data_IF_043377468283
#
_entry.id   IF_043377468283
#
_cell.length_a   1.000
_cell.length_b   1.000
_cell.length_c   1.000
_cell.angle_alpha   90.00
_cell.angle_beta   90.00
_cell.angle_gamma   90.00
#
_symmetry.space_group_name_H-M   'P 1'
#
loop_
_entity.id
_entity.type
_entity.pdbx_description
1 polymer ?
#
# COMPACT_ATOMS: atom_id res chain seq x y z
N UNK A 1 11.82 -0.39 3.48
CA UNK A 1 12.24 -1.37 2.07
C UNK A 1 10.37 -0.95 1.18
N UNK A 2 10.63 -1.21 0.09
CA UNK A 2 9.30 -1.08 -0.54
C UNK A 2 8.97 -2.43 -1.18
N UNK A 3 7.60 -2.46 -1.32
CA UNK A 3 7.04 -3.89 -1.46
C UNK A 3 6.72 -3.66 -3.19
N UNK A 4 7.08 -3.91 -4.21
CA UNK A 4 6.90 -3.91 -5.21
C UNK A 4 5.46 -4.58 -6.25
N UNK A 5 5.00 -3.87 -7.29
CA UNK A 5 3.94 -5.18 -7.44
C UNK A 5 4.10 -4.85 -9.54
N UNK A 6 3.64 -6.01 -10.13
CA UNK A 6 3.53 -5.92 -11.62
C UNK A 6 2.62 -5.36 -12.07
N UNK A 7 1.12 -5.24 -11.34
CA UNK A 7 0.04 -4.43 -11.69
C UNK A 7 -0.76 -4.48 -10.47
N UNK A 8 -1.66 -3.27 -10.85
CA UNK A 8 -2.58 -2.93 -10.01
C UNK A 8 -3.02 -4.25 -9.17
N UNK A 9 -3.95 -5.31 -9.90
CA UNK A 9 -4.82 -6.06 -9.10
C UNK A 9 -4.16 -6.64 -7.81
N UNK A 10 -2.76 -6.93 -8.47
CA UNK A 10 -1.76 -8.13 -7.37
C UNK A 10 -1.55 -6.71 -6.15
N UNK A 11 -1.07 -5.62 -6.66
CA UNK A 11 -1.12 -4.82 -5.11
C UNK A 11 -2.75 -4.22 -4.68
N UNK A 12 -3.42 -4.58 -5.34
CA UNK A 12 -4.82 -4.46 -4.32
C UNK A 12 -5.65 -5.87 -3.70
N UNK A 13 -5.12 -6.90 -4.08
CA UNK A 13 -5.28 -8.10 -3.56
C UNK A 13 -4.32 -8.39 -2.32
N UNK A 14 -3.16 -7.88 -2.58
CA UNK A 14 -2.08 -8.17 -1.64
C UNK A 14 -2.46 -7.03 0.00
N UNK A 15 -2.96 -5.66 -0.43
CA UNK A 15 -3.37 -5.06 0.56
C UNK A 15 -4.93 -4.85 0.85
N UNK A 16 -5.58 -5.85 0.37
CA UNK A 16 -7.05 -6.60 0.93
C UNK A 16 -6.19 -7.74 1.89
N UNK A 17 -5.25 -8.50 1.62
CA UNK A 17 -5.20 -9.87 2.31
C UNK A 17 -4.38 -8.90 3.72
N UNK A 18 -3.78 -7.96 4.17
CA UNK A 18 -2.67 -7.37 4.88
C UNK A 18 -3.38 -6.50 6.04
N UNK A 19 -4.45 -5.92 4.89
CA UNK A 19 -4.91 -4.61 5.77
C UNK A 19 -5.62 -5.08 6.89
N UNK A 20 -5.55 -4.48 7.99
CA UNK A 20 -6.36 -5.18 9.51
C UNK A 20 -7.76 -4.17 9.65
N UNK A 21 -7.77 -2.84 8.77
CA UNK A 21 -9.33 -1.98 8.69
C UNK A 21 -9.22 -1.59 7.06
N UNK A 22 -10.70 -1.38 7.04
CA UNK A 22 -11.04 -0.25 5.86
C UNK A 22 -10.46 0.67 5.77
N UNK A 23 -10.48 1.48 6.86
CA UNK A 23 -9.41 2.89 6.92
C UNK A 23 -8.04 2.36 6.51
N UNK A 24 -7.55 1.70 6.47
CA UNK A 24 -6.14 0.75 6.25
C UNK A 24 -6.26 0.34 4.80
N UNK A 25 -6.79 0.23 4.47
CA UNK A 25 -7.18 -0.51 3.09
C UNK A 25 -7.39 0.68 2.31
N UNK A 26 -7.84 1.62 2.47
CA UNK A 26 -8.01 2.77 1.97
C UNK A 26 -6.67 3.45 1.80
N UNK A 27 -6.09 3.82 3.02
CA UNK A 27 -5.04 4.35 2.94
C UNK A 27 -3.52 4.14 2.40
N UNK A 28 -3.75 2.76 1.77
CA UNK A 28 -3.15 2.13 0.86
C UNK A 28 -3.22 2.08 -0.44
N UNK A 29 -4.82 1.55 -0.75
CA UNK A 29 -4.89 2.09 -1.54
C UNK A 29 -4.83 3.19 -2.39
N UNK A 30 -5.06 4.63 -1.73
CA UNK A 30 -4.39 6.04 -2.45
C UNK A 30 -3.02 6.17 -2.29
N UNK A 31 -1.83 5.39 -1.57
CA UNK A 31 -0.57 5.90 -1.37
C UNK A 31 -0.18 4.58 -3.04
N UNK A 32 -1.08 3.99 -3.27
CA UNK A 32 -0.49 2.61 -4.81
C UNK A 32 -0.95 4.00 -5.47
N UNK A 33 -2.10 4.47 -5.82
CA UNK A 33 -2.73 5.03 -6.68
C UNK A 33 -1.44 5.97 -6.55
N UNK A 34 -1.12 7.09 -6.06
CA UNK A 34 -0.30 8.49 -5.66
C UNK A 34 1.30 7.97 -6.38
N UNK A 35 1.89 6.50 -5.70
CA UNK A 35 2.89 6.02 -6.53
C UNK A 35 2.73 5.57 -7.63
N UNK A 36 1.84 5.19 -8.44
CA UNK A 36 1.74 5.22 -9.72
C UNK A 36 1.70 6.60 -10.57
N UNK A 37 1.16 7.34 -10.23
CA UNK A 37 0.37 8.81 -10.69
C UNK A 37 1.82 9.33 -10.73
N UNK A 38 2.98 9.08 -9.75
CA UNK A 38 4.13 10.29 -10.19
C UNK A 38 5.41 9.55 -10.18
N UNK A 39 5.15 8.04 -10.47
CA UNK A 39 6.81 7.10 -10.76
C UNK A 39 6.07 6.25 -11.94
N UNK A 40 5.07 6.02 -12.28
CA UNK A 40 4.35 4.98 -13.47
C UNK A 40 4.91 3.72 -12.65
N UNK A 41 4.75 3.21 -11.22
CA UNK A 41 5.16 2.21 -10.92
C UNK A 41 4.04 1.86 -9.15
N UNK A 42 3.70 0.52 -9.48
CA UNK A 42 2.96 -0.02 -8.30
C UNK A 42 3.93 -0.43 -7.14
N UNK A 43 4.03 0.34 -5.58
CA UNK A 43 4.69 -0.27 -4.94
C UNK A 43 3.99 0.43 -3.95
N UNK A 44 4.14 -0.29 -2.11
CA UNK A 44 3.98 0.20 -1.02
C UNK A 44 5.72 0.02 0.14
N UNK A 45 5.38 1.40 0.66
CA UNK A 45 6.66 1.79 1.89
C UNK A 45 6.54 1.01 2.44
N UNK A 46 7.35 -0.16 2.90
CA UNK A 46 7.40 -0.22 4.98
C UNK A 46 7.39 0.02 5.67
N UNK A 47 7.26 1.20 5.91
CA UNK A 47 6.74 2.14 6.99
C UNK A 47 5.18 1.82 7.23
N UNK A 48 4.18 1.23 6.15
CA UNK A 48 3.24 0.29 6.35
C UNK A 48 3.31 -1.04 6.55
N UNK A 49 4.45 -1.81 6.64
CA UNK A 49 4.37 -3.13 6.87
C UNK A 49 4.77 -3.49 8.24
N UNK A 50 5.31 -2.89 8.77
CA UNK A 50 5.60 -3.10 10.47
C UNK A 50 4.74 -2.45 11.47
N UNK A 51 2.97 -2.36 10.59
CA UNK A 51 2.47 -2.23 11.80
C UNK A 51 2.43 -0.99 13.13
N UNK A 52 3.11 -0.08 12.71
CA UNK A 52 3.10 1.35 13.22
C UNK A 52 2.61 2.39 12.53
N UNK A 53 1.45 2.03 12.61
CA UNK A 53 0.71 3.25 12.51
C UNK A 53 0.86 4.07 13.88
N UNK A 54 1.80 5.01 13.61
CA UNK A 54 2.52 5.95 14.52
C UNK A 54 1.04 6.40 15.48
N UNK A 55 0.82 5.93 16.63
CA UNK A 55 0.29 6.73 17.87
C UNK A 55 1.17 7.70 18.44
N UNK A 56 0.88 8.53 17.84
CA UNK A 56 1.22 10.22 18.81
C UNK A 56 0.16 11.62 18.52
#
# INVERSE_FOLDING_TARGET
>A
MKKEFIDRLSAIQWIADFAQSEMEFEILREELNFNYIYNEQYFILARHLDGEVVSR
#
